data_IF_740871747737
#
_entry.id   IF_740871747737
#
_cell.length_a   1.000
_cell.length_b   1.000
_cell.length_c   1.000
_cell.angle_alpha   90.00
_cell.angle_beta   90.00
_cell.angle_gamma   90.00
#
_symmetry.space_group_name_H-M   'P 1'
#
loop_
_entity.id
_entity.type
_entity.pdbx_description
1 polymer ?
#
# COMPACT_ATOMS: atom_id res chain seq x y z
N UNK A 1 13.21 11.13 -7.18
CA UNK A 1 12.09 10.53 -8.14
C UNK A 1 11.41 11.36 -8.96
N UNK A 2 10.42 11.91 -9.62
CA UNK A 2 9.18 12.69 -10.09
C UNK A 2 8.14 12.45 -9.06
N UNK A 3 7.65 13.23 -9.36
CA UNK A 3 6.02 13.42 -9.02
C UNK A 3 5.02 12.91 -9.10
N UNK A 4 5.02 12.34 -10.28
CA UNK A 4 4.70 11.03 -11.26
C UNK A 4 4.59 9.71 -10.89
N UNK A 5 6.16 9.45 -10.98
CA UNK A 5 6.37 8.21 -10.54
C UNK A 5 5.85 7.81 -8.96
N UNK A 6 5.43 8.85 -7.99
CA UNK A 6 5.06 8.51 -6.67
C UNK A 6 3.84 8.27 -6.71
N UNK A 7 3.08 9.12 -7.45
CA UNK A 7 1.79 9.31 -7.51
C UNK A 7 1.54 7.26 -8.17
N UNK A 8 1.96 6.99 -9.30
CA UNK A 8 2.18 5.95 -9.62
C UNK A 8 2.08 4.91 -8.89
N UNK A 9 3.02 4.90 -7.74
CA UNK A 9 3.46 3.94 -6.77
C UNK A 9 2.58 4.05 -6.03
N UNK A 10 1.56 4.91 -5.21
CA UNK A 10 0.38 4.95 -4.73
C UNK A 10 -0.66 4.57 -5.17
N UNK A 11 -1.06 4.47 -6.40
CA UNK A 11 -2.05 3.47 -7.33
C UNK A 11 -2.07 2.47 -7.11
N UNK A 12 -0.34 1.59 -7.67
CA UNK A 12 -0.01 0.60 -7.61
C UNK A 12 -0.52 -0.15 -5.89
N UNK A 13 0.01 0.67 -4.97
CA UNK A 13 -0.47 0.29 -3.44
C UNK A 13 -1.96 -0.03 -3.48
N UNK A 14 -2.54 0.87 -3.86
CA UNK A 14 -4.28 0.88 -3.94
C UNK A 14 -4.63 0.06 -4.45
N UNK A 15 -4.73 -0.75 -5.47
CA UNK A 15 -5.14 -1.79 -6.30
C UNK A 15 -4.39 -2.90 -5.37
N UNK A 16 -3.34 -3.04 -4.80
CA UNK A 16 -2.86 -4.13 -3.92
C UNK A 16 -4.14 -4.24 -2.81
N UNK A 17 -3.87 -3.51 -2.03
CA UNK A 17 -4.44 -3.84 -0.91
C UNK A 17 -6.19 -3.80 -1.54
N UNK A 18 -6.70 -3.37 -2.56
CA UNK A 18 -8.37 -3.56 -2.99
C UNK A 18 -8.44 -5.12 -3.13
N UNK A 19 -7.49 -5.66 -3.67
CA UNK A 19 -7.82 -6.68 -4.41
C UNK A 19 -6.85 -8.35 -2.97
N UNK A 20 -6.00 -8.05 -2.69
CA UNK A 20 -5.44 -8.77 -1.42
C UNK A 20 -5.48 -8.63 -0.26
N UNK A 21 -5.90 -9.52 0.54
CA UNK A 21 -5.84 -9.83 2.50
C UNK A 21 -5.02 -8.98 2.49
N UNK A 22 -4.90 -7.91 4.23
CA UNK A 22 -3.66 -6.63 4.23
C UNK A 22 -2.29 -7.81 4.35
N UNK A 23 -3.00 -9.22 5.07
CA UNK A 23 -1.35 -9.89 5.08
C UNK A 23 -0.52 -10.35 3.33
N UNK A 24 -1.24 -10.36 2.43
CA UNK A 24 -0.97 -10.80 1.31
C UNK A 24 -0.64 -9.55 0.52
N UNK A 25 -1.35 -8.50 0.78
CA UNK A 25 -0.99 -7.05 0.27
C UNK A 25 0.52 -6.35 0.60
N UNK A 26 0.55 -6.62 1.77
CA UNK A 26 1.87 -6.64 2.92
C UNK A 26 2.81 -7.11 1.88
N UNK A 27 2.68 -8.12 1.62
CA UNK A 27 3.85 -9.21 1.17
C UNK A 27 3.80 -8.65 -0.43
N UNK A 28 2.71 -8.52 -0.93
CA UNK A 28 2.48 -8.19 -2.48
C UNK A 28 3.40 -6.31 -3.03
N UNK A 29 3.43 -5.62 -1.48
CA UNK A 29 3.70 -4.21 -1.39
C UNK A 29 5.63 -4.52 -1.44
N UNK A 30 6.02 -5.19 -0.59
CA UNK A 30 7.37 -5.64 -0.26
C UNK A 30 8.17 -6.65 -1.46
N UNK A 31 7.59 -7.19 -1.62
CA UNK A 31 7.90 -7.89 -2.45
C UNK A 31 8.63 -7.29 -4.01
N UNK A 32 7.66 -6.46 -4.40
CA UNK A 32 7.52 -5.46 -5.81
C UNK A 32 8.30 -4.12 -5.94
N UNK A 33 8.56 -3.09 -4.82
CA UNK A 33 8.91 -2.52 -4.68
C UNK A 33 9.31 -1.92 -3.51
N UNK A 34 11.25 -1.40 -3.60
CA UNK A 34 11.19 -1.08 -2.12
C UNK A 34 10.92 0.75 -1.87
N UNK A 35 10.20 1.21 -2.78
CA UNK A 35 9.82 2.72 -2.52
C UNK A 35 8.21 2.38 -2.39
N UNK A 36 7.85 1.60 -2.96
CA UNK A 36 6.29 1.12 -2.30
C UNK A 36 6.40 0.67 -0.76
N UNK A 37 7.55 -0.42 -0.36
CA UNK A 37 7.80 -0.34 0.66
C UNK A 37 7.66 0.62 1.86
N UNK A 38 8.53 1.42 1.89
CA UNK A 38 9.22 2.66 2.61
C UNK A 38 7.26 3.45 2.45
N UNK A 39 7.05 4.27 1.52
CA UNK A 39 5.52 4.48 1.62
C UNK A 39 4.73 4.27 2.27
N UNK A 40 4.61 2.58 2.11
CA UNK A 40 3.58 1.54 3.34
C UNK A 40 4.08 1.90 4.65
N UNK A 41 5.25 1.75 5.23
CA UNK A 41 5.48 2.56 6.51
C UNK A 41 5.15 3.85 6.59
N UNK A 42 5.82 4.48 5.87
CA UNK A 42 5.65 6.18 6.43
C UNK A 42 4.63 6.62 6.18
N UNK A 43 3.30 6.09 6.06
CA UNK A 43 1.89 6.60 5.76
C UNK A 43 0.91 5.46 6.90
N UNK A 44 1.72 4.42 7.11
CA UNK A 44 1.24 3.38 8.25
C UNK A 44 -0.26 2.72 7.68
N UNK A 45 -0.20 2.48 6.60
CA UNK A 45 -1.35 2.18 5.74
C UNK A 45 -1.80 0.78 5.72
N UNK A 46 -0.97 0.33 7.26
CA UNK A 46 -1.61 -1.49 7.71
C UNK A 46 -2.58 -0.73 8.64
N UNK A 47 -2.85 0.08 9.17
CA UNK A 47 -3.52 0.77 10.05
C UNK A 47 -4.64 1.42 9.45
N UNK A 48 -4.57 2.39 8.79
CA UNK A 48 -5.90 2.94 7.73
C UNK A 48 -6.68 1.80 6.99
N UNK A 49 -5.78 0.54 6.77
CA UNK A 49 -6.50 -0.63 6.04
C UNK A 49 -7.64 -1.44 7.01
N UNK A 50 -7.22 -1.30 8.69
CA UNK A 50 -7.90 -1.74 9.46
C UNK A 50 -9.01 -0.99 10.00
N UNK A 51 -8.84 0.36 10.00
CA UNK A 51 -9.57 1.62 10.31
C UNK A 51 -10.83 1.61 8.96
N UNK A 52 -10.45 1.41 7.48
CA UNK A 52 -11.59 0.84 6.55
C UNK A 52 -12.39 -0.26 6.98
N UNK A 53 -12.01 -0.86 7.61
CA UNK A 53 -12.12 -2.42 7.45
C UNK A 53 -13.19 -2.82 8.12
N UNK A 54 -13.07 -2.14 9.59
CA UNK A 54 -13.57 -2.09 10.95
C UNK A 54 -15.23 -0.99 10.45
N UNK A 55 -15.72 -0.25 9.23
CA UNK A 55 -16.60 0.16 9.17
C UNK A 55 -18.05 -0.87 8.18
N UNK A 56 -18.03 -1.88 8.66
CA UNK A 56 -18.85 -3.04 7.80
C UNK A 56 -20.01 -3.33 8.98
#
# INVERSE_FOLDING_TARGET
MSMTVLKDELTDIQEIIMVYSPTDAERKITERSAVQEKLWKIFELEKIEKQLSLHK
#
